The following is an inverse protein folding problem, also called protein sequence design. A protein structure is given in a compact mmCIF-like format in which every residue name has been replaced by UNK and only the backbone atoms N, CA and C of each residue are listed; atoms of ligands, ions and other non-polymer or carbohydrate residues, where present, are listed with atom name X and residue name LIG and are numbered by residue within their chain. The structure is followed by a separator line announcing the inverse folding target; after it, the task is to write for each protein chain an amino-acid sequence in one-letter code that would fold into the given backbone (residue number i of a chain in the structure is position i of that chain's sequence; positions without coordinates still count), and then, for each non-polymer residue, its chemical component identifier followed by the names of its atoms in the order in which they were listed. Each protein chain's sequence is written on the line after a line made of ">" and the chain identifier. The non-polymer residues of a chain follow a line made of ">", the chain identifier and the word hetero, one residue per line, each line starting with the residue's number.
data_IF_471888272510
#
_entry.id   IF_471888272510
#
_cell.length_a   1.000
_cell.length_b   1.000
_cell.length_c   1.000
_cell.angle_alpha   90.00
_cell.angle_beta   90.00
_cell.angle_gamma   90.00
#
_symmetry.space_group_name_H-M   'P 1'
#
loop_
_entity.id
_entity.type
_entity.pdbx_description
1 polymer ?
#
# COMPACT_ATOMS: atom_id res chain seq x y z
N UNK A 1 7.60 15.78 5.64
CA UNK A 1 6.76 16.87 6.57
C UNK A 1 6.86 17.89 7.28
N UNK A 2 7.05 19.19 7.21
CA UNK A 2 6.84 19.89 8.41
C UNK A 2 6.48 19.91 9.49
N UNK A 3 6.96 20.12 10.63
CA UNK A 3 6.20 20.38 11.74
C UNK A 3 5.61 21.61 12.05
N UNK A 4 4.66 21.87 11.75
CA UNK A 4 4.34 23.82 12.28
C UNK A 4 3.74 23.22 14.07
N UNK A 5 4.69 24.61 14.88
CA UNK A 5 3.87 24.61 15.86
C UNK A 5 2.26 25.88 16.10
N UNK A 6 1.56 25.57 16.17
CA UNK A 6 -0.10 26.21 16.45
C UNK A 6 0.01 26.75 17.91
N UNK A 7 0.47 26.37 19.00
CA UNK A 7 0.53 27.21 19.88
C UNK A 7 0.55 25.73 21.26
N UNK A 8 0.21 26.50 22.72
CA UNK A 8 0.38 25.46 23.74
C UNK A 8 -0.91 25.51 23.99
N UNK A 9 -1.51 23.76 24.88
CA UNK A 9 -2.71 24.04 25.87
C UNK A 9 -2.40 23.87 27.05
N UNK A 10 -3.21 23.71 28.25
CA UNK A 10 -3.14 23.18 29.43
C UNK A 10 -3.80 21.85 28.76
N UNK A 11 -2.84 20.64 29.30
CA UNK A 11 -3.68 19.22 29.81
C UNK A 11 -4.53 19.07 30.82
N UNK A 12 -5.03 17.97 30.72
CA UNK A 12 -5.87 18.14 32.21
C UNK A 12 -5.33 16.02 32.63
N UNK A 13 -5.58 15.65 34.00
CA UNK A 13 -5.13 14.25 34.01
C UNK A 13 -6.28 14.07 34.86
N UNK A 14 -6.52 12.60 34.93
CA UNK A 14 -8.05 12.04 35.72
C UNK A 14 -7.28 11.44 36.86
N UNK A 15 -7.66 11.84 37.87
CA UNK A 15 -7.41 11.17 39.38
C UNK A 15 -7.68 9.94 39.57
N UNK A 16 -7.08 9.04 39.67
CA UNK A 16 -7.09 7.82 39.95
C UNK A 16 -7.77 7.45 41.30
N UNK A 17 -7.67 7.85 42.10
CA UNK A 17 -8.32 8.14 43.49
C UNK A 17 -9.86 8.63 43.47
N UNK A 18 -10.51 9.34 42.65
CA UNK A 18 -11.76 10.55 42.71
C UNK A 18 -12.21 9.95 41.38
N UNK A 19 -11.71 10.04 40.23
CA UNK A 19 -12.38 10.18 38.87
C UNK A 19 -12.20 11.52 38.33
N UNK A 20 -12.22 12.63 39.20
CA UNK A 20 -12.01 13.40 38.84
C UNK A 20 -10.85 14.33 38.03
N UNK A 21 -11.41 15.18 36.93
CA UNK A 21 -10.50 15.94 36.16
C UNK A 21 -9.57 16.54 36.93
N UNK A 22 -8.01 17.13 37.08
CA UNK A 22 -7.48 18.30 37.47
C UNK A 22 -6.53 18.96 36.51
N UNK A 23 -6.46 20.22 36.09
CA UNK A 23 -4.88 20.75 35.60
C UNK A 23 -3.65 19.91 35.46
N UNK A 24 -3.23 19.73 34.29
CA UNK A 24 -2.09 19.15 34.14
C UNK A 24 -1.18 19.99 34.93
N UNK A 25 -0.79 20.63 34.87
CA UNK A 25 0.58 21.59 35.69
C UNK A 25 0.01 21.22 37.60
N UNK A 26 -1.18 20.69 38.01
CA UNK A 26 -1.58 20.23 38.71
C UNK A 26 -0.75 19.04 39.29
N UNK A 27 0.15 19.10 40.52
CA UNK A 27 1.06 18.44 41.26
C UNK A 27 -0.17 17.04 42.42
N UNK A 28 -1.29 17.96 42.32
CA UNK A 28 -2.07 17.28 43.60
C UNK A 28 -3.61 17.59 42.53
N UNK A 29 -4.76 16.03 42.96
CA UNK A 29 -6.02 16.52 42.40
C UNK A 29 -6.85 17.44 43.73
N UNK A 30 -7.08 18.81 42.71
CA UNK A 30 -8.18 19.74 43.25
C UNK A 30 -8.97 19.52 43.98
N UNK A 31 -9.43 18.24 43.35
CA UNK A 31 -11.15 17.75 44.11
C UNK A 31 -10.58 16.91 45.69
N UNK A 32 -9.65 16.27 45.51
CA UNK A 32 -9.27 15.02 46.64
C UNK A 32 -8.40 15.49 47.63
N UNK A 33 -7.31 16.15 47.13
CA UNK A 33 -6.07 15.91 47.61
C UNK A 33 -4.94 15.38 47.23
N UNK A 34 -5.38 14.37 46.76
CA UNK A 34 -4.23 13.35 46.64
C UNK A 34 -3.47 13.78 45.52
N UNK A 35 -1.77 13.32 45.68
CA UNK A 35 -1.13 13.62 45.05
C UNK A 35 -1.00 12.83 43.56
N UNK A 36 -1.01 13.41 42.39
CA UNK A 36 -0.65 12.50 40.83
C UNK A 36 0.33 11.48 40.94
N UNK A 37 -0.11 10.21 41.04
CA UNK A 37 0.55 9.55 40.41
C UNK A 37 1.76 9.32 39.25
N UNK A 38 2.20 8.55 39.40
CA UNK A 38 3.70 8.62 38.28
C UNK A 38 3.13 8.43 36.67
N UNK A 39 2.66 7.23 36.70
CA UNK A 39 2.19 6.43 35.59
C UNK A 39 0.92 6.98 35.17
N UNK A 40 0.12 8.00 35.71
CA UNK A 40 -0.97 8.85 35.09
C UNK A 40 -0.44 9.63 33.86
N UNK A 41 -1.39 9.21 32.86
CA UNK A 41 -1.33 9.94 31.55
C UNK A 41 -2.14 10.88 31.33
N UNK A 42 -1.54 12.56 31.29
CA UNK A 42 -2.33 13.57 30.88
C UNK A 42 -3.51 13.47 29.08
N UNK A 43 -4.18 13.91 29.27
CA UNK A 43 -5.99 13.89 28.79
C UNK A 43 -5.72 14.78 28.19
N UNK A 44 -6.58 15.19 26.81
CA UNK A 44 -7.11 16.41 26.33
C UNK A 44 -8.19 17.11 27.25
N UNK A 45 -7.79 18.60 26.98
CA UNK A 45 -8.75 19.63 27.90
C UNK A 45 -10.04 19.53 27.29
N UNK A 46 -10.97 19.71 28.26
CA UNK A 46 -12.43 20.06 27.75
C UNK A 46 -12.12 21.58 27.21
N UNK A 47 -11.73 21.97 27.36
CA UNK A 47 -11.46 23.74 27.06
C UNK A 47 -9.84 23.52 26.11
N UNK A 48 -9.87 23.87 24.72
CA UNK A 48 -9.15 23.80 23.98
C UNK A 48 -8.94 25.43 23.96
N UNK A 49 -8.70 26.50 24.43
CA UNK A 49 -8.58 27.47 24.56
C UNK A 49 -6.82 27.72 24.37
N UNK A 50 -6.17 27.99 23.15
CA UNK A 50 -4.62 28.24 23.38
C UNK A 50 -4.03 28.85 24.24
N UNK A 51 -3.13 28.59 25.03
CA UNK A 51 -2.37 29.33 25.68
C UNK A 51 -1.67 30.76 25.31
N UNK A 52 -2.29 31.62 25.13
CA UNK A 52 -1.17 33.39 24.84
C UNK A 52 -0.42 34.00 25.90
N UNK A 53 -0.13 33.52 27.58
CA UNK A 53 0.78 33.94 28.37
C UNK A 53 1.88 33.39 27.98
N UNK A 54 2.90 34.75 28.12
CA UNK A 54 4.26 34.06 27.50
C UNK A 54 5.10 33.55 28.37
N UNK A 55 4.62 33.37 30.37
CA UNK A 55 5.87 32.88 31.47
C UNK A 55 4.84 31.65 31.08
N UNK A 56 3.46 30.86 31.05
CA UNK A 56 3.24 29.64 30.73
C UNK A 56 3.57 29.09 29.86
N UNK A 57 3.72 29.61 28.46
CA UNK A 57 4.53 28.87 27.38
C UNK A 57 5.72 28.62 28.12
N UNK A 58 6.63 29.42 28.48
CA UNK A 58 7.50 29.59 28.57
C UNK A 58 8.00 28.06 29.87
N UNK A 59 6.78 27.97 30.15
CA UNK A 59 6.63 26.81 31.34
C UNK A 59 6.48 25.58 30.81
N UNK A 60 5.92 25.95 29.44
CA UNK A 60 5.48 24.05 28.85
C UNK A 60 6.59 23.67 27.88
N UNK A 61 7.49 24.87 27.14
CA UNK A 61 8.59 24.35 26.63
C UNK A 61 9.61 23.66 27.45
N UNK A 62 9.73 23.84 28.86
CA UNK A 62 10.80 23.40 29.61
C UNK A 62 10.72 21.64 29.55
N UNK A 63 12.10 20.95 30.05
CA UNK A 63 12.10 19.64 30.25
C UNK A 63 11.29 19.26 30.49
N UNK A 64 11.07 17.68 30.79
CA UNK A 64 9.41 17.18 31.56
C UNK A 64 9.94 17.17 33.01
N UNK A 65 9.04 17.33 33.52
CA UNK A 65 8.93 17.34 35.49
C UNK A 65 9.84 15.89 35.76
N UNK A 66 10.78 15.92 37.03
CA UNK A 66 10.80 14.42 37.31
C UNK A 66 10.32 14.40 38.92
N UNK A 67 10.39 13.08 38.88
CA UNK A 67 9.62 12.35 39.82
C UNK A 67 10.58 12.20 41.21
N UNK A 68 10.40 12.83 42.45
CA UNK A 68 11.65 12.48 43.47
C UNK A 68 11.66 11.41 43.86
N UNK A 69 12.78 10.31 43.71
CA UNK A 69 13.36 8.85 43.97
C UNK A 69 12.79 8.31 45.02
N UNK A 70 12.52 9.32 46.18
CA UNK A 70 12.42 9.23 47.51
C UNK A 70 10.87 8.88 48.06
N UNK A 71 10.67 9.72 47.27
CA UNK A 71 8.76 9.69 47.84
C UNK A 71 7.84 9.83 46.29
N UNK A 72 8.07 9.83 45.46
CA UNK A 72 7.65 9.76 44.17
C UNK A 72 6.84 10.91 43.58
N UNK A 73 7.07 12.21 44.73
CA UNK A 73 6.36 13.63 44.27
C UNK A 73 6.77 13.59 42.94
N UNK A 74 5.98 14.15 41.80
CA UNK A 74 6.12 15.28 40.86
C UNK A 74 6.94 16.64 41.39
N UNK A 75 7.73 17.02 40.36
CA UNK A 75 8.64 18.22 40.49
C UNK A 75 9.03 18.88 39.52
N UNK A 76 8.93 20.32 39.29
CA UNK A 76 9.59 20.96 38.37
C UNK A 76 10.79 20.12 37.85
N UNK A 77 11.72 20.06 36.41
CA UNK A 77 12.78 19.37 36.06
C UNK A 77 13.99 20.30 36.40
N UNK A 78 13.65 21.49 36.58
CA UNK A 78 15.17 22.14 37.02
C UNK A 78 15.29 22.18 38.52
N UNK A 79 13.77 21.68 39.37
CA UNK A 79 14.25 22.05 40.84
C UNK A 79 15.19 21.18 41.80
N UNK A 80 15.88 21.30 42.49
CA UNK A 80 17.20 20.78 43.32
C UNK A 80 16.70 19.71 44.34
N UNK A 81 15.70 20.11 45.05
CA UNK A 81 15.37 19.90 46.01
C UNK A 81 13.28 19.24 46.10
N UNK A 82 13.29 18.39 46.31
CA UNK A 82 11.86 17.98 46.45
C UNK A 82 10.81 18.81 47.29
N UNK A 83 9.98 19.27 46.47
CA UNK A 83 8.97 20.15 47.23
C UNK A 83 8.10 19.58 48.69
N UNK A 84 8.39 18.76 48.75
CA UNK A 84 7.49 17.14 49.13
C UNK A 84 8.30 16.90 50.75
N UNK A 85 8.98 16.60 50.35
CA UNK A 85 9.93 15.79 51.07
C UNK A 85 11.47 16.54 51.57
N UNK A 86 11.89 17.71 50.94
CA UNK A 86 13.24 18.12 50.74
C UNK A 86 14.35 17.21 49.95
N UNK A 87 13.79 16.06 49.81
CA UNK A 87 15.08 14.98 49.48
C UNK A 87 15.90 15.71 48.02
N UNK A 88 17.01 15.78 47.90
CA UNK A 88 17.50 15.55 46.40
C UNK A 88 17.21 14.91 45.71
N UNK A 89 16.68 16.30 43.99
CA UNK A 89 15.85 15.24 43.06
C UNK A 89 16.97 14.53 42.15
N UNK A 90 18.34 14.93 41.92
CA UNK A 90 19.64 14.08 41.62
C UNK A 90 19.00 12.52 41.87
N UNK A 91 18.90 12.13 40.45
CA UNK A 91 18.23 10.72 40.23
C UNK A 91 17.10 10.37 40.19
N UNK A 92 15.98 11.23 40.55
CA UNK A 92 14.77 11.35 39.98
C UNK A 92 14.42 10.63 38.53
N UNK A 93 13.44 10.45 37.79
CA UNK A 93 13.02 9.59 36.76
C UNK A 93 12.20 10.72 36.35
N UNK A 94 12.55 11.25 35.01
CA UNK A 94 11.86 12.55 34.30
C UNK A 94 10.32 11.29 33.49
N UNK A 95 9.46 12.45 33.88
CA UNK A 95 7.86 12.25 33.39
C UNK A 95 8.57 12.02 31.41
N UNK A 96 7.52 10.81 31.00
CA UNK A 96 7.80 10.24 29.61
C UNK A 96 6.78 11.86 28.80
N UNK A 97 7.44 12.17 28.04
CA UNK A 97 6.92 13.42 27.11
C UNK A 97 6.71 12.73 25.57
N UNK A 98 6.26 13.79 24.55
CA UNK A 98 6.52 13.29 23.21
C UNK A 98 4.59 12.09 22.97
N UNK A 99 4.52 11.84 23.75
CA UNK A 99 3.24 11.19 23.34
C UNK A 99 1.88 11.99 22.62
N UNK A 100 1.35 11.31 21.43
CA UNK A 100 -0.06 12.32 21.31
C UNK A 100 -1.10 11.78 22.12
N UNK A 101 -1.64 13.03 22.84
CA UNK A 101 -2.74 13.19 23.39
C UNK A 101 -3.91 13.11 22.45
N UNK A 102 -4.33 13.50 21.58
CA UNK A 102 -5.04 13.25 20.25
C UNK A 102 -5.58 14.67 19.74
N UNK A 103 -6.13 14.43 18.40
CA UNK A 103 -6.51 15.31 17.65
C UNK A 103 -6.59 16.68 18.32
N UNK A 104 -6.40 17.90 17.62
CA UNK A 104 -6.81 18.71 18.47
C UNK A 104 -7.77 19.75 17.33
N UNK A 105 -8.57 20.24 17.61
CA UNK A 105 -9.66 20.88 16.87
C UNK A 105 -10.97 21.17 17.71
N UNK A 106 -12.37 21.33 17.05
CA UNK A 106 -13.67 21.44 17.35
C UNK A 106 -14.62 20.52 17.15
N UNK A 107 -14.11 19.55 17.04
CA UNK A 107 -15.42 18.01 17.20
C UNK A 107 -15.64 18.25 18.20
N UNK A 108 -17.10 18.43 18.14
CA UNK A 108 -18.21 18.10 19.28
C UNK A 108 -17.87 17.01 19.70
N UNK A 109 -17.60 16.69 21.42
CA UNK A 109 -17.60 15.45 22.14
C UNK A 109 -19.07 15.69 22.52
N UNK A 110 -19.99 14.48 21.73
CA UNK A 110 -21.15 13.92 22.01
C UNK A 110 -21.37 13.86 23.37
N UNK A 111 -22.81 14.33 23.76
CA UNK A 111 -22.97 13.87 25.18
C UNK A 111 -23.08 12.73 25.26
N UNK A 112 -22.88 11.73 26.60
CA UNK A 112 -23.21 10.76 26.95
C UNK A 112 -24.22 10.53 28.39
N UNK A 113 -25.03 9.40 27.94
CA UNK A 113 -26.17 9.34 28.75
C UNK A 113 -25.70 8.55 29.73
N UNK A 114 -25.51 8.35 31.42
CA UNK A 114 -25.00 7.81 32.11
C UNK A 114 -26.29 6.53 31.86
N UNK A 115 -25.23 5.58 31.92
CA UNK A 115 -26.20 3.67 31.45
C UNK A 115 -26.86 3.48 33.73
N UNK A 116 -26.34 4.04 34.17
CA UNK A 116 -27.09 3.91 35.48
C UNK A 116 -27.97 4.55 36.15
N UNK A 117 -28.42 5.77 35.22
CA UNK A 117 -29.10 6.79 36.41
C UNK A 117 -30.31 7.69 35.24
N UNK A 118 -29.46 7.55 33.51
CA UNK A 118 -30.03 7.92 32.80
C UNK A 118 -29.89 9.86 32.04
N UNK A 119 -28.99 10.70 33.66
CA UNK A 119 -28.11 11.23 33.52
C UNK A 119 -27.38 11.73 32.38
N UNK A 120 -27.59 12.84 31.82
CA UNK A 120 -26.87 13.46 30.52
C UNK A 120 -25.39 14.10 31.19
N UNK A 121 -24.36 13.64 30.52
CA UNK A 121 -23.01 13.94 31.10
C UNK A 121 -22.23 14.62 29.95
N UNK A 122 -21.49 15.53 30.21
CA UNK A 122 -20.32 15.83 28.82
C UNK A 122 -19.42 14.43 28.27
N UNK A 123 -19.57 14.82 27.19
CA UNK A 123 -18.79 13.57 26.21
C UNK A 123 -17.64 12.18 26.61
N UNK A 124 -16.87 13.35 27.49
CA UNK A 124 -15.31 12.84 28.06
C UNK A 124 -15.77 12.78 29.58
N UNK A 125 -16.95 12.80 30.33
CA UNK A 125 -17.14 12.34 31.43
C UNK A 125 -16.97 10.79 31.84
N UNK A 126 -16.00 10.83 33.18
CA UNK A 126 -15.66 9.37 33.02
C UNK A 126 -16.31 9.11 34.77
N UNK A 127 -17.33 9.93 35.12
CA UNK A 127 -18.21 9.53 36.27
C UNK A 127 -19.48 10.84 35.98
N UNK A 128 -21.12 9.65 36.37
CA UNK A 128 -21.90 10.73 36.16
C UNK A 128 -21.72 11.75 37.35
N UNK A 129 -22.14 13.60 36.81
CA UNK A 129 -22.59 13.99 37.59
C UNK A 129 -23.89 13.76 38.80
N UNK A 130 -24.44 13.66 38.75
CA UNK A 130 -25.86 12.91 39.32
C UNK A 130 -25.37 11.92 40.27
N UNK A 131 -25.23 10.49 39.77
CA UNK A 131 -24.88 9.45 40.78
C UNK A 131 -23.93 8.76 41.16
N UNK A 132 -22.43 9.61 40.15
CA UNK A 132 -21.08 8.88 40.54
C UNK A 132 -21.13 7.86 39.90
N UNK A 133 -21.85 7.39 38.97
CA UNK A 133 -21.41 6.26 38.31
C UNK A 133 -20.17 6.26 37.44
N UNK A 134 -19.77 5.20 36.95
CA UNK A 134 -18.46 5.11 35.75
C UNK A 134 -19.24 5.43 34.85
N UNK A 135 -19.15 6.83 33.34
CA UNK A 135 -19.37 6.61 32.21
C UNK A 135 -18.58 6.38 31.24
N UNK A 136 -17.24 6.22 31.39
CA UNK A 136 -16.54 5.73 30.19
C UNK A 136 -15.63 4.11 30.54
N UNK A 137 -15.97 3.32 29.92
CA UNK A 137 -14.43 2.12 30.55
C UNK A 137 -12.71 2.73 30.27
N UNK A 138 -12.28 2.68 31.72
CA UNK A 138 -10.90 2.79 31.53
C UNK A 138 -10.80 1.81 30.48
N UNK A 139 -9.09 1.95 30.61
CA UNK A 139 -8.51 0.56 30.49
C UNK A 139 -9.57 -0.44 31.08
N UNK A 140 -10.10 -1.21 30.67
CA UNK A 140 -10.12 -2.64 31.34
C UNK A 140 -9.07 -3.24 31.78
N UNK A 141 -8.92 -3.18 33.07
CA UNK A 141 -8.31 -4.49 33.82
C UNK A 141 -8.96 -6.01 32.78
N UNK A 142 -7.72 -5.96 31.31
CA UNK A 142 -8.55 -6.69 30.98
C UNK A 142 -8.56 -8.22 31.29
N UNK A 143 -9.69 -8.50 31.23
CA UNK A 143 -10.04 -9.90 31.86
C UNK A 143 -10.49 -10.58 30.31
N UNK A 144 -9.37 -11.33 29.86
CA UNK A 144 -9.11 -12.31 28.63
C UNK A 144 -9.96 -13.07 28.32
N UNK A 145 -10.63 -12.43 27.79
CA UNK A 145 -12.55 -13.28 27.72
C UNK A 145 -11.12 -14.49 26.49
N UNK A 146 -12.08 -15.48 26.73
CA UNK A 146 -11.36 -16.75 25.30
C UNK A 146 -11.56 -15.68 24.14
N UNK A 147 -10.90 -16.22 22.76
CA UNK A 147 -10.94 -15.87 21.67
C UNK A 147 -12.43 -16.88 21.11
N UNK A 148 -13.08 -15.93 20.30
CA UNK A 148 -13.91 -16.74 19.30
C UNK A 148 -13.75 -17.64 18.41
N UNK A 149 -14.61 -18.57 18.74
CA UNK A 149 -14.50 -19.63 17.86
C UNK A 149 -14.86 -19.22 16.29
N UNK A 150 -13.78 -18.94 15.58
CA UNK A 150 -13.35 -18.83 13.99
C UNK A 150 -14.95 -19.08 12.74
N UNK A 151 -15.40 -18.15 12.27
CA UNK A 151 -16.48 -18.66 11.07
C UNK A 151 -16.25 -20.45 10.52
N UNK A 152 -17.08 -20.79 11.03
CA UNK A 152 -16.92 -22.25 9.97
C UNK A 152 -16.41 -21.98 8.41
N UNK A 153 -15.93 -22.40 7.91
CA UNK A 153 -15.36 -22.34 6.49
C UNK A 153 -16.99 -22.95 6.02
N UNK A 154 -17.49 -23.04 5.02
CA UNK A 154 -18.64 -23.63 3.84
C UNK A 154 -18.13 -24.35 3.55
N UNK A 155 -18.13 -25.96 3.95
CA UNK A 155 -17.97 -27.02 3.33
C UNK A 155 -18.79 -27.27 1.91
N UNK A 156 -19.16 -26.64 1.78
CA UNK A 156 -20.21 -26.49 0.27
C UNK A 156 -19.09 -25.86 -0.67
N UNK A 157 -18.78 -24.90 -0.69
CA UNK A 157 -17.39 -24.15 -1.14
C UNK A 157 -16.31 -25.07 -1.40
N UNK A 158 -15.87 -25.69 -0.40
CA UNK A 158 -14.53 -26.51 0.08
C UNK A 158 -14.73 -27.62 -0.70
N UNK A 159 -15.58 -28.54 -1.23
CA UNK A 159 -16.15 -29.51 -1.45
C UNK A 159 -16.20 -28.90 -3.35
N UNK A 160 -16.63 -27.89 -3.45
CA UNK A 160 -16.58 -27.48 -5.12
C UNK A 160 -15.37 -27.43 -5.44
N UNK A 161 -14.32 -26.94 -4.46
CA UNK A 161 -12.85 -26.76 -5.08
C UNK A 161 -12.06 -27.76 -5.61
N UNK A 162 -12.39 -29.00 -4.20
CA UNK A 162 -12.23 -29.85 -4.30
C UNK A 162 -12.03 -30.60 -5.54
N UNK A 163 -13.43 -30.84 -5.90
CA UNK A 163 -14.11 -31.44 -6.76
C UNK A 163 -13.13 -30.68 -8.20
N UNK A 164 -13.17 -29.48 -8.35
CA UNK A 164 -12.28 -29.06 -9.51
C UNK A 164 -11.34 -29.45 -9.31
N UNK A 165 -10.50 -29.07 -8.06
CA UNK A 165 -8.93 -29.54 -8.21
C UNK A 165 -9.11 -30.87 -8.86
N UNK A 166 -9.06 -31.85 -8.11
CA UNK A 166 -9.43 -33.28 -8.72
C UNK A 166 -10.07 -33.52 -10.22
N UNK A 167 -10.60 -33.25 -10.84
CA UNK A 167 -10.57 -32.69 -12.07
C UNK A 167 -9.79 -32.29 -13.10
N UNK A 168 -9.45 -31.45 -12.92
CA UNK A 168 -8.09 -30.80 -13.23
C UNK A 168 -7.11 -31.54 -12.98
N UNK A 169 -6.95 -32.14 -11.77
CA UNK A 169 -5.45 -33.61 -11.69
C UNK A 169 -5.55 -34.33 -12.79
N UNK A 170 -7.15 -34.91 -12.68
CA UNK A 170 -7.34 -35.68 -14.04
C UNK A 170 -7.09 -35.49 -15.02
N UNK A 171 -7.62 -34.57 -15.46
CA UNK A 171 -7.53 -34.02 -17.06
C UNK A 171 -5.83 -33.67 -17.19
N UNK A 172 -5.05 -32.95 -16.29
CA UNK A 172 -3.32 -32.82 -16.48
C UNK A 172 -2.77 -34.47 -16.11
N UNK A 173 -3.30 -35.01 -15.95
CA UNK A 173 -2.81 -37.16 -15.41
C UNK A 173 -2.75 -37.58 -17.17
N UNK A 174 -4.22 -36.88 -17.39
CA UNK A 174 -4.46 -37.56 -18.85
C UNK A 174 -3.84 -36.97 -19.62
N UNK A 175 -3.47 -35.51 -19.83
CA UNK A 175 -3.12 -34.36 -21.16
C UNK A 175 -1.28 -35.32 -21.08
N UNK A 176 -0.65 -35.89 -19.20
CA UNK A 176 0.50 -36.34 -19.31
C UNK A 176 0.53 -37.96 -20.07
N UNK A 177 0.03 -38.59 -19.76
CA UNK A 177 -0.18 -39.62 -20.27
C UNK A 177 0.03 -39.94 -21.61
N UNK A 178 0.89 -40.15 -22.44
CA UNK A 178 1.02 -40.49 -23.68
C UNK A 178 1.07 -42.09 -24.34
N UNK A 179 0.71 -41.89 -25.63
CA UNK A 179 1.16 -43.02 -26.23
C UNK A 179 2.08 -42.98 -27.58
N UNK A 180 3.28 -43.79 -27.46
CA UNK A 180 3.88 -43.79 -28.73
C UNK A 180 3.58 -44.57 -29.84
N UNK A 181 3.97 -43.81 -30.88
CA UNK A 181 3.25 -44.75 -32.21
C UNK A 181 4.47 -43.95 -33.17
N UNK A 182 4.66 -45.26 -34.42
CA UNK A 182 5.40 -44.75 -35.52
C UNK A 182 4.78 -43.68 -36.61
N UNK A 183 5.30 -42.33 -36.80
CA UNK A 183 4.59 -42.04 -37.96
C UNK A 183 5.37 -41.61 -38.88
N UNK A 184 5.07 -41.24 -40.37
CA UNK A 184 6.31 -40.98 -41.61
C UNK A 184 5.89 -39.39 -41.90
N UNK A 185 6.35 -39.19 -41.85
CA UNK A 185 6.57 -37.54 -42.78
C UNK A 185 5.79 -37.49 -43.92
N UNK A 186 4.48 -36.94 -44.16
CA UNK A 186 3.86 -37.23 -45.27
C UNK A 186 3.97 -35.51 -45.89
N UNK A 187 4.01 -34.82 -45.51
CA UNK A 187 3.87 -33.24 -45.83
C UNK A 187 4.57 -32.39 -45.15
N UNK A 188 5.48 -30.85 -45.44
CA UNK A 188 6.19 -30.42 -45.09
C UNK A 188 5.64 -28.91 -45.58
N UNK A 189 5.30 -28.05 -44.90
CA UNK A 189 4.78 -26.96 -45.61
C UNK A 189 5.73 -25.65 -44.44
N UNK A 190 5.96 -24.96 -45.16
CA UNK A 190 6.40 -23.84 -44.43
C UNK A 190 5.47 -22.64 -44.60
N UNK A 191 5.74 -21.04 -43.55
CA UNK A 191 5.23 -20.18 -43.44
C UNK A 191 6.53 -18.97 -43.22
N UNK A 192 6.79 -18.32 -43.95
CA UNK A 192 7.21 -16.93 -43.61
C UNK A 192 6.38 -15.84 -43.02
N UNK A 193 6.80 -14.99 -42.34
CA UNK A 193 5.98 -13.68 -41.28
C UNK A 193 6.96 -12.53 -41.53
N UNK A 194 6.63 -11.54 -42.11
CA UNK A 194 7.63 -9.97 -42.22
C UNK A 194 6.64 -9.44 -41.39
N UNK A 195 6.38 -8.55 -39.95
CA UNK A 195 5.85 -7.54 -39.83
C UNK A 195 5.99 -6.38 -40.52
N UNK A 196 4.88 -6.00 -40.94
CA UNK A 196 5.10 -4.36 -41.52
C UNK A 196 5.04 -3.53 -40.40
N UNK A 197 6.02 -2.61 -40.23
CA UNK A 197 6.16 -1.10 -39.42
C UNK A 197 5.77 -0.17 -39.68
N UNK A 198 4.78 0.79 -39.68
CA UNK A 198 4.35 2.04 -40.30
C UNK A 198 5.19 3.12 -39.11
N UNK A 199 5.31 4.28 -39.55
CA UNK A 199 5.71 5.39 -38.72
C UNK A 199 4.40 6.13 -39.03
N UNK A 200 3.86 6.11 -37.10
CA UNK A 200 2.22 6.55 -37.32
C UNK A 200 2.47 7.51 -36.11
N UNK A 201 1.43 8.27 -36.08
CA UNK A 201 1.19 9.56 -34.98
C UNK A 201 0.53 8.53 -33.54
N UNK A 202 1.26 8.66 -32.33
CA UNK A 202 1.57 7.99 -31.25
C UNK A 202 0.92 9.19 -30.10
N UNK A 203 -0.28 9.00 -29.46
CA UNK A 203 -0.47 10.10 -28.61
C UNK A 203 0.33 9.59 -27.08
N UNK A 204 1.14 10.31 -26.43
CA UNK A 204 1.69 9.88 -24.84
C UNK A 204 1.17 10.92 -24.24
N UNK A 205 1.97 11.03 -22.73
CA UNK A 205 1.71 11.85 -21.89
C UNK A 205 3.19 12.53 -21.23
N UNK A 206 3.42 13.55 -21.00
CA UNK A 206 4.98 13.44 -20.09
C UNK A 206 4.42 15.17 -19.74
N UNK A 207 5.55 15.22 -18.77
CA UNK A 207 5.67 17.13 -18.41
C UNK A 207 5.81 18.05 -19.17
N UNK A 208 5.36 19.13 -19.46
CA UNK A 208 5.31 20.25 -20.22
C UNK A 208 7.00 19.84 -20.82
N UNK A 209 7.94 20.15 -20.12
CA UNK A 209 9.34 20.52 -19.76
C UNK A 209 10.03 19.25 -21.18
N UNK A 210 9.50 18.04 -20.49
CA UNK A 210 10.15 16.75 -21.39
C UNK A 210 9.49 16.45 -22.18
N UNK A 211 8.85 16.77 -23.14
CA UNK A 211 8.12 16.56 -24.26
C UNK A 211 8.99 17.40 -25.16
N UNK A 212 9.30 16.45 -26.58
CA UNK A 212 10.22 16.69 -27.60
C UNK A 212 10.05 18.17 -28.17
N UNK A 213 10.90 18.98 -28.27
CA UNK A 213 10.42 20.24 -29.15
C UNK A 213 9.73 19.95 -30.72
N UNK A 214 8.75 20.92 -30.88
CA UNK A 214 8.09 20.76 -31.90
C UNK A 214 7.08 19.79 -31.94
N UNK A 215 6.97 18.64 -30.87
CA UNK A 215 5.66 17.48 -30.54
C UNK A 215 4.30 18.71 -30.61
N UNK A 216 3.48 18.26 -31.44
CA UNK A 216 2.35 19.23 -31.23
C UNK A 216 1.54 18.73 -29.89
N UNK A 217 1.28 19.90 -29.21
CA UNK A 217 0.60 19.63 -27.85
C UNK A 217 -1.29 19.37 -27.97
N UNK A 218 -1.36 18.18 -26.84
CA UNK A 218 -2.84 18.16 -26.93
C UNK A 218 -3.03 18.98 -25.55
N UNK A 219 -4.42 18.13 -24.74
CA UNK A 219 -4.85 18.61 -23.80
C UNK A 219 -3.56 18.75 -22.41
N UNK A 220 -3.81 19.86 -21.41
CA UNK A 220 -3.04 19.71 -20.21
C UNK A 220 -3.23 19.99 -19.33
N UNK A 221 -2.95 19.50 -18.11
CA UNK A 221 -3.33 19.28 -16.86
C UNK A 221 -2.51 20.06 -15.77
N UNK A 222 -2.99 20.40 -14.76
CA UNK A 222 -2.13 20.87 -13.45
C UNK A 222 -1.83 19.38 -13.20
N UNK A 223 -0.80 18.94 -12.79
CA UNK A 223 -0.65 17.57 -11.61
C UNK A 223 0.51 17.92 -10.89
N UNK A 224 0.57 17.15 -9.78
CA UNK A 224 1.74 17.04 -8.79
C UNK A 224 2.95 16.61 -9.03
N UNK A 225 3.74 17.05 -9.15
CA UNK A 225 5.18 16.43 -9.54
C UNK A 225 5.61 16.28 -8.26
N UNK A 226 5.87 16.57 -7.15
CA UNK A 226 6.37 16.49 -5.89
C UNK A 226 6.00 16.99 -4.54
N UNK A 227 6.43 16.48 -3.49
CA UNK A 227 6.07 16.49 -2.52
C UNK A 227 7.33 16.98 -1.42
N UNK A 228 7.47 18.30 -0.78
CA UNK A 228 8.46 18.44 -0.06
C UNK A 228 8.25 19.00 1.02
N UNK A 229 9.20 18.69 2.51
CA UNK A 229 8.79 19.55 3.57
C UNK A 229 9.45 20.98 4.09
N UNK A 230 9.81 21.76 2.83
CA UNK A 230 10.08 23.01 3.32
C UNK A 230 8.92 23.72 1.93
N UNK A 231 9.12 25.01 2.56
CA UNK A 231 8.53 25.66 1.53
C UNK A 231 9.01 25.83 0.39
N UNK A 232 8.57 26.07 -1.25
CA UNK A 232 8.83 26.31 -2.38
C UNK A 232 7.53 27.36 -3.17
N UNK A 233 8.26 28.51 -3.84
CA UNK A 233 7.96 29.14 -4.68
C UNK A 233 6.86 28.40 -5.26
N UNK A 234 5.35 28.68 -5.20
CA UNK A 234 4.12 27.82 -6.28
C UNK A 234 3.76 26.69 -5.71
N UNK A 235 3.93 26.50 -4.16
CA UNK A 235 3.55 25.12 -4.03
C UNK A 235 2.56 25.39 -3.36
N UNK A 236 1.59 24.50 -2.76
CA UNK A 236 0.36 24.62 -1.90
C UNK A 236 0.63 23.92 -1.24
N UNK A 237 0.55 24.57 0.15
CA UNK A 237 0.35 24.11 1.51
C UNK A 237 -0.93 23.61 1.48
N UNK A 238 -0.55 22.12 1.71
CA UNK A 238 -1.67 20.86 2.65
C UNK A 238 -1.10 21.07 3.64
N UNK A 239 -1.95 20.98 4.81
CA UNK A 239 -1.53 20.39 6.13
C UNK A 239 -2.88 19.33 6.61
N UNK A 240 -2.28 18.08 7.51
CA UNK A 240 -3.27 17.51 8.23
C UNK A 240 -4.04 18.19 9.48
N UNK A 241 -4.70 17.07 9.74
CA UNK A 241 -5.84 17.74 11.31
C UNK A 241 -4.47 17.95 12.54
N UNK A 242 -4.45 18.83 12.93
CA UNK A 242 -4.01 19.21 14.17
C UNK A 242 -3.89 18.57 15.26
N UNK A 243 -2.86 18.66 16.17
CA UNK A 243 -2.39 17.58 17.23
C UNK A 243 -2.12 17.79 18.60
N UNK A 244 -2.02 17.37 19.71
CA UNK A 244 -1.79 17.93 20.83
C UNK A 244 -0.33 16.64 21.43
N UNK A 245 0.70 17.27 21.67
CA UNK A 245 2.25 16.53 22.23
C UNK A 245 2.11 17.00 23.49
N UNK A 246 2.36 15.96 24.30
CA UNK A 246 2.46 15.85 25.92
C UNK A 246 4.11 16.50 26.05
N UNK A 247 4.15 17.45 26.40
CA UNK A 247 5.59 17.83 26.99
C UNK A 247 6.24 17.62 28.22
N UNK A 248 5.24 16.62 28.90
CA UNK A 248 5.43 16.06 30.43
C UNK A 248 5.29 17.04 31.75
N UNK A 249 5.03 18.16 31.07
CA UNK A 249 5.09 19.39 31.92
C UNK A 249 3.74 19.70 32.39
N UNK A 250 2.53 18.96 32.05
CA UNK A 250 1.11 19.43 32.20
C UNK A 250 0.74 20.69 31.32
N UNK A 251 1.79 20.28 30.48
CA UNK A 251 1.01 21.33 28.92
C UNK A 251 1.19 20.42 27.60
N UNK A 252 0.74 20.89 26.82
CA UNK A 252 0.81 20.19 25.70
C UNK A 252 1.08 20.67 24.48
N UNK A 253 2.13 20.71 23.52
CA UNK A 253 2.08 21.70 22.36
C UNK A 253 1.39 20.71 21.43
N UNK A 254 0.69 22.60 20.67
CA UNK A 254 -0.27 21.81 19.51
C UNK A 254 0.36 22.01 18.34
N UNK A 255 0.69 21.08 17.10
CA UNK A 255 1.46 20.92 16.27
C UNK A 255 0.54 20.39 15.70
N UNK A 256 0.78 20.75 13.86
CA UNK A 256 0.24 20.01 12.55
C UNK A 256 1.27 20.09 11.64
N UNK A 257 1.53 18.60 10.98
CA UNK A 257 2.20 18.26 10.18
C UNK A 257 1.79 18.86 8.98
N UNK A 258 2.47 19.49 7.87
CA UNK A 258 2.35 20.22 6.63
C UNK A 258 3.10 19.58 5.63
N UNK A 259 2.92 19.46 4.14
CA UNK A 259 3.70 19.10 3.18
C UNK A 259 2.92 20.45 2.01
N UNK A 260 4.10 20.87 1.28
CA UNK A 260 4.59 22.04 0.33
C UNK A 260 4.47 20.60 -0.93
N UNK A 261 3.11 21.16 -1.71
CA UNK A 261 2.81 20.46 -3.00
C UNK A 261 3.42 21.10 -4.20
N UNK A 262 4.06 20.74 -5.37
CA UNK A 262 4.94 21.44 -6.32
C UNK A 262 3.82 20.75 -7.56
N UNK A 263 3.36 21.44 -8.18
CA UNK A 263 2.14 21.28 -9.64
C UNK A 263 2.83 21.48 -10.71
N UNK A 264 2.93 20.71 -11.75
CA UNK A 264 3.68 21.63 -12.91
C UNK A 264 2.51 21.34 -14.16
N UNK A 265 2.56 21.36 -15.22
CA UNK A 265 1.46 20.95 -16.27
C UNK A 265 1.89 19.67 -17.36
N UNK A 266 1.49 18.62 -16.85
CA UNK A 266 1.51 17.01 -17.36
C UNK A 266 0.57 17.65 -19.03
N UNK A 267 0.95 17.36 -19.95
CA UNK A 267 0.62 17.40 -21.47
C UNK A 267 0.52 16.24 -22.18
N UNK A 268 -0.80 16.37 -22.57
CA UNK A 268 -0.89 15.32 -24.14
C UNK A 268 0.12 15.55 -25.54
N UNK A 269 1.05 14.64 -25.86
CA UNK A 269 1.33 15.18 -26.99
C UNK A 269 1.68 13.86 -28.43
N UNK A 270 1.54 14.51 -29.46
CA UNK A 270 1.53 13.37 -30.68
C UNK A 270 2.85 13.81 -31.10
N UNK A 271 3.46 12.22 -31.30
CA UNK A 271 4.82 11.74 -31.71
C UNK A 271 4.64 11.05 -32.88
N UNK A 272 5.34 10.61 -33.91
CA UNK A 272 5.68 9.43 -34.86
C UNK A 272 6.60 8.21 -34.22
N UNK A 273 5.81 6.95 -34.16
CA UNK A 273 6.65 5.73 -33.53
C UNK A 273 6.54 4.99 -34.46
N UNK A 274 7.15 3.87 -34.86
CA UNK A 274 7.34 3.23 -35.61
C UNK A 274 6.45 1.76 -34.68
N UNK A 275 5.33 1.55 -35.50
CA UNK A 275 4.15 0.65 -34.91
C UNK A 275 3.75 -0.64 -36.08
N UNK A 276 4.01 -1.67 -35.72
CA UNK A 276 3.18 -2.63 -36.65
C UNK A 276 1.63 -2.69 -36.89
N UNK A 277 2.04 -2.25 -37.90
CA UNK A 277 0.22 -2.04 -38.69
C UNK A 277 -0.40 -3.44 -40.04
N UNK A 278 0.43 -3.78 -40.15
CA UNK A 278 0.30 -4.83 -40.98
C UNK A 278 1.17 -6.41 -40.65
N UNK A 279 0.71 -7.42 -41.34
CA UNK A 279 2.09 -8.59 -41.60
C UNK A 279 1.85 -9.04 -43.19
N UNK A 280 3.72 -9.32 -44.04
CA UNK A 280 2.88 -10.08 -44.83
C UNK A 280 3.62 -11.40 -44.57
N UNK A 281 2.97 -12.15 -45.81
CA UNK A 281 3.20 -13.50 -45.28
C UNK A 281 3.40 -14.17 -46.49
N UNK A 282 4.33 -15.21 -46.86
CA UNK A 282 4.89 -16.28 -47.87
C UNK A 282 4.42 -17.80 -47.38
N UNK A 283 4.44 -18.45 -48.01
CA UNK A 283 4.07 -19.85 -47.59
C UNK A 283 4.14 -20.52 -48.85
N UNK A 284 4.98 -21.90 -48.79
CA UNK A 284 5.53 -22.98 -49.88
C UNK A 284 5.45 -24.24 -49.09
N UNK A 285 5.73 -25.22 -50.01
CA UNK A 285 6.03 -26.71 -49.37
C UNK A 285 6.97 -27.06 -49.32
N UNK A 286 7.65 -28.07 -49.05
CA UNK A 286 8.62 -28.79 -48.54
C UNK A 286 9.55 -28.48 -47.45
N UNK A 287 11.19 -28.59 -47.21
CA UNK A 287 11.63 -27.96 -46.35
C UNK A 287 12.95 -26.58 -46.72
N UNK A 288 12.51 -26.25 -47.96
CA UNK A 288 13.59 -25.02 -48.58
C UNK A 288 12.34 -23.77 -48.64
N UNK A 289 12.47 -23.27 -47.29
CA UNK A 289 12.01 -21.80 -48.06
C UNK A 289 12.75 -20.91 -48.23
N UNK A 290 12.59 -20.50 -49.88
CA UNK A 290 13.64 -19.58 -50.96
C UNK A 290 13.09 -17.96 -50.73
N UNK A 291 12.61 -17.83 -50.17
CA UNK A 291 12.00 -16.59 -50.06
C UNK A 291 11.20 -15.76 -48.91
N UNK A 292 11.13 -14.76 -48.43
CA UNK A 292 10.75 -13.74 -47.53
C UNK A 292 9.98 -12.88 -48.12
N UNK A 293 8.40 -12.80 -47.58
CA UNK A 293 7.93 -11.32 -48.28
C UNK A 293 8.44 -10.41 -48.59
N UNK A 294 8.39 -9.84 -49.56
CA UNK A 294 9.15 -8.93 -50.12
C UNK A 294 8.06 -7.48 -49.67
N UNK A 295 8.67 -6.35 -48.97
CA UNK A 295 7.69 -5.61 -48.90
C UNK A 295 8.07 -4.48 -50.00
N UNK A 296 7.75 -3.34 -50.50
CA UNK A 296 7.97 -2.00 -51.34
C UNK A 296 8.12 -0.97 -50.33
N UNK A 297 8.64 -1.10 -49.71
CA UNK A 297 9.23 -0.15 -48.17
C UNK A 297 8.59 1.54 -48.85
N UNK A 298 8.20 1.82 -48.08
CA UNK A 298 8.16 3.44 -48.52
C UNK A 298 8.80 4.06 -47.22
N UNK A 299 8.99 5.66 -47.29
CA UNK A 299 9.77 6.32 -46.36
C UNK A 299 8.95 6.20 -45.35
N UNK A 300 7.43 5.84 -44.99
CA UNK A 300 6.64 5.69 -43.35
C UNK A 300 6.61 4.47 -43.31
N UNK A 301 7.21 3.65 -43.86
CA UNK A 301 7.23 2.07 -43.56
C UNK A 301 8.50 1.05 -43.24
N UNK A 302 8.50 0.17 -42.67
CA UNK A 302 10.01 -0.51 -43.00
C UNK A 302 9.65 -2.30 -42.35
N UNK A 303 10.42 -2.80 -43.02
CA UNK A 303 10.21 -4.27 -42.30
C UNK A 303 10.64 -4.08 -41.07
N UNK A 304 9.82 -5.12 -40.17
CA UNK A 304 10.10 -5.66 -38.36
C UNK A 304 10.22 -6.62 -38.54
N UNK A 305 9.61 -7.26 -37.22
CA UNK A 305 10.02 -8.61 -36.54
C UNK A 305 10.20 -9.56 -38.28
N UNK A 306 11.17 -10.60 -37.96
CA UNK A 306 10.50 -11.44 -39.09
C UNK A 306 10.10 -12.89 -38.39
N UNK A 307 9.35 -13.79 -38.81
CA UNK A 307 9.10 -15.15 -38.10
C UNK A 307 9.18 -16.21 -39.08
N UNK A 308 9.34 -17.58 -38.58
CA UNK A 308 9.73 -18.41 -40.15
C UNK A 308 8.95 -19.90 -38.96
N UNK A 309 7.82 -20.31 -39.68
CA UNK A 309 7.11 -21.84 -39.21
C UNK A 309 7.06 -22.69 -40.22
N UNK A 310 7.73 -23.96 -39.39
CA UNK A 310 6.92 -25.08 -40.52
C UNK A 310 5.97 -25.91 -39.77
N UNK A 311 5.10 -26.83 -41.17
CA UNK A 311 4.21 -27.39 -40.08
C UNK A 311 4.25 -28.45 -41.71
N UNK A 312 4.82 -29.63 -40.09
CA UNK A 312 5.16 -31.12 -40.60
C UNK A 312 4.22 -32.15 -40.24
N UNK A 313 3.34 -32.48 -41.67
CA UNK A 313 2.40 -33.28 -41.27
C UNK A 313 2.94 -35.05 -41.45
N UNK A 314 2.69 -35.72 -40.15
CA UNK A 314 2.75 -36.70 -39.79
C UNK A 314 1.49 -37.71 -40.36
N UNK A 315 2.11 -38.73 -41.07
CA UNK A 315 0.76 -40.08 -41.01
C UNK A 315 1.14 -41.12 -40.58
N UNK A 316 0.19 -41.87 -39.83
CA UNK A 316 -0.29 -42.80 -39.00
C UNK A 316 -0.85 -44.00 -39.77
N UNK A 317 -1.30 -45.03 -38.91
CA UNK A 317 -2.19 -45.78 -39.57
C UNK A 317 -3.75 -45.22 -39.01
N UNK A 318 -3.96 -44.96 -39.81
CA UNK A 318 -5.15 -44.42 -40.10
C UNK A 318 -5.62 -42.33 -39.65
N UNK A 319 -4.67 -42.34 -39.20
CA UNK A 319 -4.75 -40.64 -38.71
C UNK A 319 -3.32 -39.62 -39.05
N UNK A 320 -3.81 -38.51 -39.25
CA UNK A 320 -2.46 -37.53 -39.51
C UNK A 320 -2.22 -36.64 -38.22
N UNK A 321 -0.96 -36.23 -37.63
CA UNK A 321 -0.63 -34.83 -36.71
C UNK A 321 0.06 -33.92 -37.26
N UNK A 322 -0.42 -32.61 -36.78
CA UNK A 322 0.58 -31.44 -37.18
C UNK A 322 1.25 -31.26 -36.31
N UNK A 323 2.63 -30.66 -36.57
CA UNK A 323 3.83 -30.68 -35.53
C UNK A 323 4.53 -29.26 -35.85
N UNK A 324 4.50 -28.06 -35.26
CA UNK A 324 4.80 -26.94 -35.57
C UNK A 324 6.11 -26.70 -35.15
N UNK A 325 7.25 -26.38 -36.10
CA UNK A 325 8.74 -26.21 -36.07
C UNK A 325 8.85 -24.79 -36.49
N UNK A 326 10.05 -24.20 -35.32
CA UNK A 326 10.00 -22.77 -35.09
C UNK A 326 11.73 -22.90 -35.61
N UNK A 327 12.44 -23.08 -35.58
CA UNK A 327 14.00 -23.56 -36.01
C UNK A 327 14.33 -24.44 -37.11
N UNK A 328 14.52 -23.51 -38.30
CA UNK A 328 14.80 -24.12 -39.64
C UNK A 328 15.78 -25.74 -39.57
N UNK A 329 16.93 -24.94 -38.67
CA UNK A 329 17.81 -26.54 -38.49
C UNK A 329 17.21 -27.90 -37.63
N UNK A 330 16.26 -27.69 -37.00
CA UNK A 330 15.21 -28.84 -36.12
C UNK A 330 14.30 -29.12 -37.40
N UNK A 331 13.69 -28.39 -38.23
CA UNK A 331 12.70 -28.81 -39.41
C UNK A 331 13.39 -29.15 -40.64
N UNK A 332 14.47 -29.03 -40.60
CA UNK A 332 15.70 -29.86 -41.93
C UNK A 332 15.48 -31.19 -41.59
N UNK A 333 15.39 -31.57 -40.25
CA UNK A 333 15.37 -33.39 -39.91
C UNK A 333 14.19 -33.79 -40.17
N UNK A 334 12.89 -33.22 -40.96
CA UNK A 334 11.71 -34.09 -41.44
C UNK A 334 11.61 -34.27 -42.78
N UNK A 335 12.40 -34.76 -43.33
CA UNK A 335 12.50 -35.03 -44.78
C UNK A 335 11.51 -36.14 -45.13
N UNK A 336 10.40 -35.47 -46.35
CA UNK A 336 8.82 -36.71 -46.67
C UNK A 336 9.45 -38.10 -46.36
N UNK A 337 9.04 -38.88 -46.11
CA UNK A 337 8.52 -40.24 -45.92
C UNK A 337 10.06 -40.48 -45.16
N UNK A 338 10.41 -39.62 -44.16
CA UNK A 338 11.41 -40.12 -42.55
C UNK A 338 10.43 -40.47 -41.75
N UNK A 339 10.99 -41.05 -40.61
CA UNK A 339 10.02 -42.32 -39.77
C UNK A 339 10.52 -41.78 -38.31
N UNK A 340 9.66 -41.50 -37.31
CA UNK A 340 9.47 -40.59 -36.06
C UNK A 340 8.59 -41.27 -35.22
N UNK A 341 9.47 -41.66 -33.65
CA UNK A 341 8.41 -42.05 -32.93
C UNK A 341 7.18 -40.59 -32.07
N UNK A 342 5.91 -40.76 -32.10
CA UNK A 342 5.49 -39.32 -31.70
C UNK A 342 4.80 -39.94 -30.73
N UNK A 343 4.98 -38.97 -29.53
CA UNK A 343 4.15 -39.27 -28.65
C UNK A 343 2.82 -38.23 -28.73
N UNK A 344 1.93 -39.16 -28.19
CA UNK A 344 0.13 -38.53 -28.39
C UNK A 344 -0.41 -38.78 -26.92
N UNK A 345 -0.75 -37.70 -26.97
CA UNK A 345 -1.63 -38.16 -25.21
C UNK A 345 -3.13 -38.27 -25.70
N UNK A 346 -3.56 -38.72 -23.95
CA UNK A 346 -5.13 -39.03 -24.24
C UNK A 346 -6.10 -38.33 -24.86
N UNK A 347 -6.01 -36.65 -24.98
CA UNK A 347 -6.75 -36.03 -26.05
C UNK A 347 -6.39 -35.97 -27.30
N UNK A 348 -5.37 -36.66 -28.18
CA UNK A 348 -5.24 -36.96 -29.35
C UNK A 348 -4.29 -36.05 -29.96
N UNK A 349 -3.66 -35.12 -29.29
CA UNK A 349 -2.58 -33.97 -29.37
C UNK A 349 -0.71 -34.56 -29.38
N UNK A 350 -0.66 -34.10 -30.30
CA UNK A 350 1.12 -34.70 -30.33
C UNK A 350 1.47 -33.29 -29.35
N UNK A 351 2.36 -34.41 -28.31
CA UNK A 351 3.18 -33.79 -27.27
C UNK A 351 4.87 -33.90 -27.50
N UNK A 352 5.26 -34.84 -28.43
CA UNK A 352 7.04 -34.98 -28.03
C UNK A 352 6.73 -35.75 -29.75
N UNK A 353 8.47 -35.49 -30.40
CA UNK A 353 8.69 -36.30 -31.74
C UNK A 353 9.95 -36.68 -31.42
N UNK A 354 10.37 -38.11 -31.81
CA UNK A 354 12.00 -38.07 -31.44
C UNK A 354 12.09 -39.24 -33.00
N UNK A 355 13.31 -38.95 -33.38
CA UNK A 355 13.17 -40.17 -34.51
C UNK A 355 12.79 -41.37 -34.46
N UNK A 356 12.74 -42.15 -35.38
CA UNK A 356 12.56 -43.19 -35.09
C UNK A 356 13.96 -44.68 -34.61
N UNK A 357 14.22 -45.22 -34.11
CA UNK A 357 15.45 -46.51 -33.97
C UNK A 357 15.13 -47.04 -35.08
#
# INVERSE_FOLDING_TARGET
>A
MSQKQLGVVELEWVCPNCGNRSPGPEKKCLSCGKPQPEDVEFVQPVDKALITDAATIAEATRAPDIHCPYCGARNQADAQNCRNCGGALAGGTQRQAGRTVGAYGDTPISPINCPACGAQNPGDARRCARCGAGLVPGPQLEEKTPPPSAPGCSRTLIAIGIGIALVLLILLYLALRTTATVGVVRDVTWQRTVVVEALVPVRREAWLKEIPAGAPLGQCRSALVRTQAEPAPNAVEVCGTPYTVDQGTGYGQVVQDCEYQIYADKCQYTVEEWKAVDSLVTTGEGLVANEWPALAATAKQRPGRRNEEYTVVFETDGATYEYVVKDPNEAALFSEGSRWTLEINTFGALTDVQPAR
#
